data_IF_358721490328
#
_entry.id   IF_358721490328
#
_cell.length_a   1.000
_cell.length_b   1.000
_cell.length_c   1.000
_cell.angle_alpha   90.00
_cell.angle_beta   90.00
_cell.angle_gamma   90.00
#
_symmetry.space_group_name_H-M   'P 1'
#
loop_
_entity.id
_entity.type
_entity.pdbx_description
1 polymer ?
#
# COMPACT_ATOMS: atom_id res chain seq x y z
N UNK A 1 -5.14 8.15 -3.07
CA UNK A 1 -4.73 9.11 -2.57
C UNK A 1 -3.22 10.09 -2.91
N UNK A 2 -2.64 8.99 -4.23
CA UNK A 2 -1.89 9.74 -5.04
C UNK A 2 -2.64 10.70 -5.80
N UNK A 3 -4.12 11.10 -6.41
CA UNK A 3 -4.46 12.17 -7.05
C UNK A 3 -4.96 13.16 -5.92
N UNK A 4 -5.25 12.90 -4.77
CA UNK A 4 -5.09 13.74 -3.74
C UNK A 4 -3.93 14.96 -3.36
N UNK A 5 -3.12 14.10 -3.31
CA UNK A 5 -2.11 15.01 -2.66
C UNK A 5 -1.33 15.68 -4.15
N UNK A 6 -1.83 15.84 -5.36
CA UNK A 6 -1.46 16.04 -6.70
C UNK A 6 -2.13 17.22 -7.02
N UNK A 7 -3.38 17.28 -6.46
CA UNK A 7 -4.92 17.89 -6.57
C UNK A 7 -5.48 18.86 -6.02
N UNK A 8 -5.17 19.96 -6.16
CA UNK A 8 -5.82 20.81 -4.80
C UNK A 8 -7.63 20.86 -4.73
N UNK A 9 -8.55 20.48 -6.32
CA UNK A 9 -9.65 20.02 -5.85
C UNK A 9 -10.24 18.85 -5.36
N UNK A 10 -9.23 17.69 -5.32
CA UNK A 10 -9.49 16.50 -4.35
C UNK A 10 -9.49 16.61 -2.92
N UNK A 11 -10.81 16.04 -2.82
CA UNK A 11 -10.88 15.84 -1.37
C UNK A 11 -10.98 14.24 -1.12
N UNK A 12 -10.02 13.49 -0.35
CA UNK A 12 -10.24 12.03 -0.02
C UNK A 12 -10.70 12.24 0.98
N UNK A 13 -12.14 10.72 1.31
CA UNK A 13 -12.29 10.75 2.25
C UNK A 13 -12.16 9.19 2.48
N UNK A 14 -10.93 8.55 3.73
CA UNK A 14 -10.43 6.83 3.62
C UNK A 14 -11.22 6.92 5.59
N UNK A 15 -12.10 5.90 5.51
CA UNK A 15 -12.09 5.07 6.80
C UNK A 15 -11.25 4.13 7.56
N UNK A 16 -10.85 4.28 8.25
CA UNK A 16 -9.96 3.43 8.77
C UNK A 16 -8.15 3.36 8.14
N UNK A 17 -7.51 4.84 7.94
CA UNK A 17 -6.60 4.79 6.53
C UNK A 17 -5.36 4.00 7.58
N UNK A 18 -4.92 3.54 8.83
CA UNK A 18 -4.38 2.20 9.72
C UNK A 18 -4.77 1.42 9.94
N UNK A 19 -5.77 0.65 8.82
CA UNK A 19 -6.00 -0.13 8.38
C UNK A 19 -5.17 -1.15 7.95
N UNK A 20 -3.91 -2.32 8.67
CA UNK A 20 -3.02 -2.85 8.05
C UNK A 20 -1.85 -2.24 8.01
N UNK A 21 -1.26 -0.66 8.12
CA UNK A 21 -0.62 0.30 7.95
C UNK A 21 0.68 0.24 9.49
N UNK A 22 1.38 -0.51 9.41
CA UNK A 22 2.58 -0.02 10.47
C UNK A 22 2.65 1.21 11.18
N UNK A 23 2.48 1.58 12.18
CA UNK A 23 2.51 2.94 13.07
C UNK A 23 3.38 3.92 12.46
N UNK A 24 4.35 3.21 12.72
CA UNK A 24 5.76 4.27 11.99
C UNK A 24 5.22 5.00 10.43
N UNK A 25 5.07 3.85 9.73
CA UNK A 25 4.95 4.51 8.33
C UNK A 25 4.14 5.76 7.84
N UNK A 26 2.70 5.24 8.87
CA UNK A 26 1.73 6.11 8.86
C UNK A 26 1.84 7.23 9.60
N UNK A 27 2.75 7.80 9.91
CA UNK A 27 2.83 8.48 10.80
C UNK A 27 3.86 9.64 9.24
N UNK A 28 5.10 8.93 9.15
CA UNK A 28 5.56 9.61 7.95
C UNK A 28 5.15 9.73 7.12
N UNK A 29 3.56 9.03 6.74
CA UNK A 29 2.74 9.48 5.09
C UNK A 29 2.16 10.38 5.55
N UNK A 30 1.41 10.71 6.81
CA UNK A 30 0.83 11.79 7.00
C UNK A 30 1.61 12.75 7.26
N UNK A 31 2.63 12.94 7.46
CA UNK A 31 3.73 14.18 7.97
C UNK A 31 4.11 14.63 6.35
N UNK A 32 4.12 13.77 5.66
CA UNK A 32 4.39 14.35 3.69
C UNK A 32 3.14 14.75 3.34
N UNK A 33 2.07 14.37 3.87
CA UNK A 33 1.08 14.75 3.32
C UNK A 33 0.55 16.42 3.90
N UNK A 34 0.94 16.24 4.93
CA UNK A 34 0.57 17.73 5.77
C UNK A 34 1.83 18.50 4.58
N UNK A 35 2.91 19.06 4.87
CA UNK A 35 3.31 19.42 4.14
C UNK A 35 3.17 19.77 2.57
N UNK A 36 3.37 18.65 2.01
CA UNK A 36 3.04 18.73 0.66
C UNK A 36 1.97 18.34 -0.40
N UNK A 37 1.03 17.83 0.37
CA UNK A 37 -0.35 17.29 -0.35
C UNK A 37 -0.70 18.92 -1.23
N UNK A 38 -1.45 18.97 -1.90
CA UNK A 38 -2.55 20.14 -2.38
C UNK A 38 -3.94 19.91 -2.75
N UNK A 39 -4.36 18.63 -2.32
CA UNK A 39 -5.74 18.49 -1.85
C UNK A 39 -5.64 17.71 -0.14
N UNK A 40 -7.49 17.83 -0.38
CA UNK A 40 -7.27 17.36 1.20
C UNK A 40 -7.87 16.05 1.09
N UNK A 41 -7.05 14.98 2.37
CA UNK A 41 -7.48 14.26 3.16
C UNK A 41 -8.44 14.54 4.19
N UNK A 42 -9.56 13.36 4.24
CA UNK A 42 -9.87 13.17 5.66
C UNK A 42 -9.95 11.96 5.99
N UNK A 43 -9.62 11.71 7.30
CA UNK A 43 -9.05 10.21 7.42
C UNK A 43 -10.19 10.12 8.92
N UNK A 44 -10.26 8.59 9.10
CA UNK A 44 -10.32 8.13 10.66
C UNK A 44 -9.22 7.10 10.87
N UNK A 45 -8.68 6.91 11.96
CA UNK A 45 -7.55 6.19 12.93
C UNK A 45 -7.93 5.72 13.96
N UNK A 46 -7.52 4.37 14.37
CA UNK A 46 -7.50 4.09 15.67
C UNK A 46 -6.17 4.21 16.20
N UNK A 47 -4.87 4.11 15.21
CA UNK A 47 -3.57 4.59 15.61
C UNK A 47 -3.46 5.79 16.70
N UNK A 48 -2.34 6.13 17.42
CA UNK A 48 -2.00 7.30 18.21
C UNK A 48 -0.65 8.30 16.91
N UNK A 49 -0.39 7.44 16.28
CA UNK A 49 0.95 8.41 15.60
C UNK A 49 0.59 9.68 14.65
N UNK A 50 -0.59 9.62 14.06
CA UNK A 50 -1.29 11.25 13.88
C UNK A 50 -1.34 11.93 14.51
N UNK A 51 -1.15 11.56 16.34
CA UNK A 51 -1.17 12.84 17.28
C UNK A 51 0.60 13.47 17.37
N UNK A 52 0.79 12.88 17.05
CA UNK A 52 2.47 13.49 17.19
C UNK A 52 3.32 14.07 15.59
N UNK A 53 2.53 13.29 14.70
CA UNK A 53 3.11 14.22 13.32
C UNK A 53 2.02 15.02 12.51
N UNK A 54 0.60 15.65 12.89
CA UNK A 54 0.23 15.99 12.76
C UNK A 54 -0.16 17.38 13.31
N UNK A 55 -0.74 18.71 12.51
CA UNK A 55 -0.96 19.91 13.12
C UNK A 55 -2.19 19.66 14.27
N UNK A 56 -2.42 20.46 15.37
CA UNK A 56 -3.09 20.10 16.28
C UNK A 56 -5.06 20.83 15.85
N UNK A 57 -4.50 21.91 14.84
CA UNK A 57 -5.77 22.26 14.07
C UNK A 57 -6.78 21.32 13.01
N UNK A 58 -6.02 20.19 12.91
CA UNK A 58 -6.21 19.29 11.74
C UNK A 58 -7.16 18.20 12.58
N UNK A 59 -6.50 17.75 13.89
CA UNK A 59 -7.18 16.42 14.50
C UNK A 59 -8.46 16.89 15.06
N UNK A 60 -9.39 16.02 15.25
CA UNK A 60 -10.55 16.15 15.30
C UNK A 60 -10.87 14.54 16.04
N UNK A 61 -10.89 14.50 17.86
CA UNK A 61 -11.33 12.98 18.45
C UNK A 61 -13.12 12.74 18.34
N UNK A 62 -13.81 11.40 18.15
CA UNK A 62 -14.92 11.30 18.46
C UNK A 62 -14.82 10.33 20.17
N UNK A 63 -15.89 11.21 20.57
CA UNK A 63 -16.43 10.55 22.02
C UNK A 63 -17.99 9.83 22.26
N UNK A 64 -17.75 9.24 22.99
CA UNK A 64 -19.68 8.30 23.37
C UNK A 64 -20.80 9.53 23.75
N UNK A 65 -20.58 10.30 23.98
CA UNK A 65 -21.07 11.72 24.21
C UNK A 65 -22.17 11.92 22.51
N UNK A 66 -23.70 11.40 22.51
CA UNK A 66 -24.36 11.21 21.62
C UNK A 66 -24.69 13.35 21.05
N UNK A 67 -24.72 13.77 22.02
CA UNK A 67 -25.00 15.38 21.66
C UNK A 67 -23.38 16.29 21.30
N UNK A 68 -22.72 15.39 21.92
CA UNK A 68 -21.06 16.03 21.62
C UNK A 68 -19.83 15.33 20.71
N UNK A 69 -20.42 14.42 20.06
CA UNK A 69 -19.99 13.14 19.54
C UNK A 69 -18.36 13.40 18.80
N UNK A 70 -17.99 14.94 18.48
CA UNK A 70 -16.75 15.26 17.97
C UNK A 70 -16.25 16.39 18.69
N UNK A 71 -15.13 16.35 19.21
CA UNK A 71 -14.58 17.31 20.08
C UNK A 71 -12.99 17.30 19.68
N UNK A 72 -12.80 18.66 20.05
CA UNK A 72 -11.24 19.23 19.94
C UNK A 72 -10.36 19.27 21.57
N UNK A 73 -9.65 19.20 21.39
CA UNK A 73 -8.92 19.48 22.57
C UNK A 73 -8.19 20.41 22.77
N UNK A 74 -9.03 21.47 23.86
CA UNK A 74 -8.98 22.92 23.92
C UNK A 74 -7.81 23.01 24.91
N UNK A 75 -6.79 24.01 25.02
CA UNK A 75 -5.88 24.28 25.83
C UNK A 75 -4.20 23.49 25.66
N UNK A 76 -3.96 22.75 25.16
CA UNK A 76 -3.34 22.03 25.01
C UNK A 76 -2.02 23.23 24.31
N UNK A 77 -1.05 23.29 24.93
CA UNK A 77 0.61 23.83 24.99
C UNK A 77 1.06 23.31 23.43
N UNK A 78 1.88 24.22 22.70
CA UNK A 78 2.70 24.02 21.81
C UNK A 78 3.89 22.66 22.12
N UNK A 79 4.18 22.99 23.47
CA UNK A 79 5.14 21.77 23.89
C UNK A 79 4.43 20.82 24.51
N UNK A 80 3.38 20.93 24.35
CA UNK A 80 2.78 19.05 25.29
C UNK A 80 2.71 18.00 24.35
N UNK A 81 3.35 16.80 24.22
CA UNK A 81 3.34 15.63 23.48
C UNK A 81 1.88 15.80 23.45
N UNK A 82 1.01 15.62 22.48
CA UNK A 82 -0.39 15.12 22.11
C UNK A 82 -0.77 13.69 22.37
N UNK A 83 -0.03 12.62 22.21
CA UNK A 83 -0.53 11.51 22.53
C UNK A 83 -0.43 11.39 24.30
N UNK A 84 0.77 11.96 25.08
CA UNK A 84 0.63 11.83 26.51
C UNK A 84 -0.80 12.75 26.88
N UNK A 85 -1.48 14.11 26.14
CA UNK A 85 -2.67 14.51 27.06
C UNK A 85 -3.39 13.57 26.12
N UNK A 86 -3.60 12.75 25.45
CA UNK A 86 -4.48 11.97 25.02
C UNK A 86 -4.99 10.68 25.98
N UNK A 87 -3.77 10.13 26.05
CA UNK A 87 -3.74 8.81 27.61
C UNK A 87 -4.17 9.42 28.89
N UNK A 88 -3.56 10.93 29.32
CA UNK A 88 -3.80 11.34 29.95
C UNK A 88 -5.10 11.74 30.37
N UNK A 89 -5.99 11.80 29.33
CA UNK A 89 -7.20 12.49 29.09
C UNK A 89 -8.48 10.96 29.14
N UNK A 90 -8.21 10.05 28.68
CA UNK A 90 -8.67 8.38 29.00
C UNK A 90 -8.19 8.24 30.40
N UNK A 91 -7.38 8.20 30.91
CA UNK A 91 -6.99 7.48 32.20
C UNK A 91 -7.32 8.51 33.20
N UNK A 92 -7.34 9.65 33.46
CA UNK A 92 -7.59 10.78 34.19
C UNK A 92 -9.52 11.17 34.46
N UNK A 93 -9.76 10.51 33.24
CA UNK A 93 -11.62 10.49 33.30
C UNK A 93 -12.34 12.17 33.92
N UNK A 94 -11.28 13.24 33.19
CA UNK A 94 -11.31 14.28 33.47
C UNK A 94 -11.40 15.30 32.20
N UNK A 95 -12.12 16.02 32.05
CA UNK A 95 -12.46 17.33 31.64
C UNK A 95 -14.01 17.06 32.09
N UNK A 96 -14.63 17.99 33.17
CA UNK A 96 -16.37 18.43 33.34
C UNK A 96 -16.96 17.63 32.72
N UNK A 97 -16.79 16.13 32.32
CA UNK A 97 -18.84 15.78 32.02
C UNK A 97 -17.84 13.99 31.92
N UNK A 98 -19.03 12.78 32.60
CA UNK A 98 -18.57 11.65 32.85
C UNK A 98 -18.46 10.55 31.72
N UNK A 99 -19.18 11.01 30.15
CA UNK A 99 -19.34 10.57 29.16
C UNK A 99 -18.36 10.40 27.89
N UNK A 100 -17.21 11.19 28.31
CA UNK A 100 -16.29 10.60 26.94
C UNK A 100 -15.26 9.54 26.94
N UNK A 101 -15.89 8.44 27.20
CA UNK A 101 -15.03 7.70 26.36
C UNK A 101 -14.81 8.11 25.33
N UNK A 102 -13.42 8.13 24.39
CA UNK A 102 -13.11 8.04 23.39
C UNK A 102 -13.37 6.75 22.65
N UNK A 103 -13.74 6.61 21.44
CA UNK A 103 -13.39 5.83 20.49
C UNK A 103 -12.68 6.07 19.34
N UNK A 104 -11.71 5.76 19.53
CA UNK A 104 -10.46 6.79 18.22
C UNK A 104 -10.87 6.60 17.15
N UNK A 105 -11.38 7.61 16.79
CA UNK A 105 -11.55 8.04 15.03
C UNK A 105 -11.10 9.20 14.83
N UNK A 106 -9.98 9.58 14.80
CA UNK A 106 -9.11 10.76 13.99
C UNK A 106 -9.43 11.00 13.08
N UNK A 107 -10.15 12.04 13.03
CA UNK A 107 -11.08 12.63 11.74
C UNK A 107 -9.79 13.96 11.64
N UNK A 108 -8.54 13.78 10.58
CA UNK A 108 -7.38 14.43 10.40
C UNK A 108 -7.94 15.52 9.30
N UNK A 109 -8.07 16.58 9.14
CA UNK A 109 -8.11 17.44 7.73
C UNK A 109 -7.04 17.90 7.50
N UNK A 110 -5.74 17.32 6.17
CA UNK A 110 -4.48 17.67 6.19
C UNK A 110 -4.38 18.76 5.18
N UNK A 111 -5.50 19.59 5.03
CA UNK A 111 -5.03 21.15 4.60
C UNK A 111 -6.54 22.19 5.16
N UNK A 112 -6.66 23.67 5.28
CA UNK A 112 -7.56 24.38 6.15
C UNK A 112 -8.48 23.76 6.10
N UNK A 113 -9.19 23.42 7.54
CA UNK A 113 -10.78 22.92 8.12
C UNK A 113 -11.46 24.02 7.45
N UNK A 114 -10.88 25.47 7.54
CA UNK A 114 -11.97 26.64 7.55
C UNK A 114 -12.86 26.44 5.98
N UNK A 115 -12.54 25.91 4.90
CA UNK A 115 -13.09 25.51 3.53
C UNK A 115 -14.50 24.46 3.54
N UNK A 116 -14.74 23.78 4.58
CA UNK A 116 -15.26 22.60 4.65
C UNK A 116 -16.95 22.69 4.39
N UNK A 117 -17.41 23.94 4.05
CA UNK A 117 -18.88 24.82 3.97
C UNK A 117 -18.96 24.72 2.12
N UNK A 118 -18.61 23.91 1.37
CA UNK A 118 -18.96 24.44 -0.07
C UNK A 118 -18.97 23.03 -0.54
N UNK A 119 -20.50 22.58 -1.38
CA UNK A 119 -21.29 22.04 -2.13
C UNK A 119 -20.86 20.68 -2.32
N UNK A 120 -21.75 20.00 -1.51
CA UNK A 120 -22.90 18.93 -2.41
C UNK A 120 -24.11 19.68 -3.09
N UNK A 121 -23.64 19.36 -4.75
CA UNK A 121 -24.88 19.78 -5.42
C UNK A 121 -24.32 19.24 -6.56
N UNK A 122 -25.34 18.18 -7.40
CA UNK A 122 -25.45 17.35 -8.43
C UNK A 122 -25.84 18.65 -9.46
N UNK A 123 -25.24 17.45 -10.37
CA UNK A 123 -25.75 17.46 -12.03
C UNK A 123 -24.27 17.68 -12.85
N UNK A 124 -24.64 16.83 -14.10
CA UNK A 124 -24.21 16.66 -15.33
C UNK A 124 -23.20 17.79 -15.80
N UNK A 125 -22.22 17.57 -16.14
CA UNK A 125 -21.78 18.28 -17.41
C UNK A 125 -20.35 17.68 -17.81
N UNK A 126 -19.96 17.29 -19.13
CA UNK A 126 -18.93 16.97 -19.86
C UNK A 126 -18.41 18.22 -20.52
N UNK A 127 -17.42 18.51 -19.35
CA UNK A 127 -16.17 19.06 -20.13
C UNK A 127 -14.72 19.18 -20.53
N UNK A 128 -14.92 18.72 -22.14
CA UNK A 128 -13.40 18.60 -22.11
C UNK A 128 -12.40 19.92 -22.06
N UNK A 129 -11.57 19.31 -21.12
CA UNK A 129 -10.76 20.13 -20.54
C UNK A 129 -9.58 21.10 -21.41
N UNK A 130 -9.45 22.02 -21.38
CA UNK A 130 -9.00 22.93 -22.29
C UNK A 130 -7.48 22.62 -22.67
N UNK A 131 -7.01 23.03 -23.81
CA UNK A 131 -5.69 22.54 -24.39
C UNK A 131 -4.64 23.23 -23.85
N UNK A 132 -4.68 24.51 -22.76
CA UNK A 132 -3.89 25.47 -22.29
C UNK A 132 -3.67 25.29 -20.63
N UNK A 133 -4.47 24.51 -20.04
CA UNK A 133 -4.22 23.96 -18.94
C UNK A 133 -2.86 23.36 -18.60
N UNK A 134 -1.59 24.63 -18.87
CA UNK A 134 -0.33 23.98 -18.18
C UNK A 134 -0.40 24.35 -16.54
N UNK A 135 -0.79 23.11 -16.52
CA UNK A 135 -0.67 22.96 -14.94
C UNK A 135 1.24 22.28 -15.05
N UNK A 136 2.46 22.77 -14.58
CA UNK A 136 3.45 22.40 -14.37
C UNK A 136 3.55 21.04 -14.16
N UNK A 137 4.42 20.36 -14.74
CA UNK A 137 4.92 19.13 -14.57
C UNK A 137 5.81 18.73 -13.44
N UNK A 138 4.75 18.36 -12.17
CA UNK A 138 5.50 18.01 -11.09
C UNK A 138 5.02 16.57 -10.30
N UNK A 139 6.33 15.99 -10.94
CA UNK A 139 6.26 14.51 -10.54
C UNK A 139 6.97 14.48 -9.05
N UNK A 140 5.92 13.40 -8.18
CA UNK A 140 6.36 13.42 -7.22
C UNK A 140 6.33 12.48 -7.03
N UNK A 141 7.19 11.13 -6.79
CA UNK A 141 7.01 9.85 -6.47
C UNK A 141 6.44 9.42 -5.04
N UNK A 142 5.80 8.62 -4.96
CA UNK A 142 5.57 7.85 -3.15
C UNK A 142 6.25 7.02 -2.92
N UNK A 143 7.07 6.44 -3.58
CA UNK A 143 8.08 4.71 -3.50
C UNK A 143 8.66 5.58 -2.45
N UNK A 144 9.27 4.62 -1.97
CA UNK A 144 10.15 5.14 -0.53
C UNK A 144 11.61 4.89 -1.18
N UNK A 145 12.50 5.74 -1.25
CA UNK A 145 13.68 5.35 -2.07
C UNK A 145 14.35 4.10 -0.87
N UNK A 146 15.40 3.80 -1.07
CA UNK A 146 16.57 2.57 -0.21
C UNK A 146 16.79 3.32 0.91
N UNK A 147 17.21 4.81 0.97
CA UNK A 147 17.62 5.61 2.42
C UNK A 147 16.61 5.90 2.85
N UNK A 148 15.36 5.72 2.33
CA UNK A 148 13.95 6.09 3.11
C UNK A 148 13.93 5.08 4.30
N UNK A 149 13.80 3.63 3.47
CA UNK A 149 13.73 2.86 3.73
C UNK A 149 14.86 2.40 4.76
N UNK A 150 15.97 2.64 4.84
CA UNK A 150 17.18 2.20 5.32
C UNK A 150 16.88 3.35 6.75
N UNK A 151 16.43 4.55 6.57
CA UNK A 151 16.13 5.55 7.83
C UNK A 151 14.80 5.07 8.56
N UNK A 152 13.88 4.32 7.88
CA UNK A 152 12.80 3.41 8.79
C UNK A 152 13.00 2.63 9.49
N UNK A 153 14.12 2.08 9.02
CA UNK A 153 14.40 0.07 9.40
C UNK A 153 15.22 0.81 10.57
N UNK A 154 16.60 2.13 10.79
CA UNK A 154 17.02 2.35 11.92
C UNK A 154 16.97 2.94 13.03
N UNK A 155 14.98 4.01 13.13
CA UNK A 155 14.69 3.96 13.93
C UNK A 155 13.81 2.79 14.73
N UNK A 156 13.16 2.07 13.42
CA UNK A 156 12.93 0.47 14.34
C UNK A 156 13.76 -0.45 15.01
N UNK A 157 15.15 -0.35 14.65
CA UNK A 157 16.20 -0.77 15.45
C UNK A 157 16.41 0.03 16.84
N UNK A 158 16.40 1.28 16.70
CA UNK A 158 16.75 1.87 17.92
C UNK A 158 15.50 1.63 18.94
N UNK A 159 14.53 1.98 18.51
CA UNK A 159 13.25 1.60 19.68
C UNK A 159 13.16 0.60 20.00
N UNK A 160 13.55 -0.75 19.43
CA UNK A 160 13.55 -2.28 19.95
C UNK A 160 14.62 -2.90 20.69
N UNK A 161 15.88 -2.24 20.42
CA UNK A 161 16.91 -2.68 20.57
C UNK A 161 17.03 -4.09 19.68
N UNK A 162 16.89 -4.08 17.77
CA UNK A 162 17.32 -5.07 17.67
C UNK A 162 18.75 -5.27 16.60
N UNK A 163 19.32 -5.69 16.56
CA UNK A 163 20.45 -5.70 15.17
C UNK A 163 19.69 -5.98 13.90
N UNK A 164 19.68 -4.94 12.84
CA UNK A 164 19.99 -4.96 11.69
C UNK A 164 20.96 -4.75 10.17
N UNK A 165 20.93 -5.35 9.26
CA UNK A 165 22.01 -5.09 8.34
C UNK A 165 20.78 -4.03 7.87
N UNK A 166 21.19 -2.55 7.63
CA UNK A 166 19.88 -1.71 7.19
C UNK A 166 20.14 -1.81 5.76
N UNK A 167 21.34 -2.03 5.29
CA UNK A 167 22.04 -1.53 3.85
C UNK A 167 21.51 -3.00 2.89
N UNK A 168 21.32 -3.98 3.45
CA UNK A 168 20.75 -5.01 2.62
C UNK A 168 19.00 -5.07 3.01
N UNK A 169 18.85 -4.94 4.08
CA UNK A 169 17.60 -4.99 3.90
C UNK A 169 16.45 -3.83 3.63
N UNK A 170 16.91 -2.38 3.08
CA UNK A 170 16.41 -1.22 2.45
C UNK A 170 16.38 -2.13 1.19
N UNK A 171 17.53 -2.12 0.52
CA UNK A 171 17.98 -2.53 -0.59
C UNK A 171 16.69 -3.63 -0.72
N UNK A 172 16.84 -4.72 -0.14
CA UNK A 172 15.83 -5.73 -1.02
C UNK A 172 14.61 -5.92 -0.36
N UNK A 173 14.45 -4.95 0.01
CA UNK A 173 12.67 -4.98 0.56
C UNK A 173 12.27 -3.94 -0.27
N UNK A 174 13.22 -2.48 -0.84
CA UNK A 174 12.54 -2.09 -2.48
C UNK A 174 12.69 -2.92 -3.37
N UNK A 175 13.65 -3.93 -3.40
CA UNK A 175 13.72 -4.63 -4.92
C UNK A 175 12.38 -5.20 -4.94
N UNK A 176 11.94 -5.86 -3.45
CA UNK A 176 10.14 -6.52 -3.81
C UNK A 176 9.01 -6.13 -3.77
N UNK A 177 9.27 -4.47 -3.51
CA UNK A 177 8.26 -3.63 -3.00
C UNK A 177 7.73 -2.80 -4.11
N UNK A 178 9.16 -2.20 -4.79
CA UNK A 178 9.38 -1.03 -5.57
C UNK A 178 8.95 0.35 -4.93
N UNK A 179 9.80 -0.06 -3.30
CA UNK A 179 9.52 1.24 -2.82
C UNK A 179 7.83 1.47 -1.87
N UNK A 180 7.44 0.57 -2.73
CA UNK A 180 5.29 0.98 -2.30
C UNK A 180 5.38 0.95 -1.03
N UNK A 181 4.74 1.81 0.08
CA UNK A 181 5.24 2.01 1.67
C UNK A 181 4.34 1.03 2.53
N UNK A 182 2.98 0.19 1.50
CA UNK A 182 2.16 -0.47 2.84
C UNK A 182 3.10 -1.96 3.01
N UNK A 183 3.35 -2.25 1.34
CA UNK A 183 4.34 -3.33 1.30
C UNK A 183 5.62 -3.47 1.99
N UNK A 184 6.41 -2.33 2.09
CA UNK A 184 7.64 -2.40 2.89
C UNK A 184 7.49 -2.98 4.39
N UNK A 185 6.36 -1.47 4.92
CA UNK A 185 6.17 -1.87 6.59
C UNK A 185 5.56 -3.36 6.88
N UNK A 186 4.51 -3.97 5.94
CA UNK A 186 4.06 -5.50 6.01
C UNK A 186 5.10 -6.57 6.05
N UNK A 187 6.25 -6.25 5.42
CA UNK A 187 7.24 -6.83 5.33
C UNK A 187 8.37 -6.63 6.26
N UNK A 188 8.35 -5.66 7.20
CA UNK A 188 8.80 -5.29 8.80
C UNK A 188 8.19 -5.95 9.46
N UNK A 189 6.69 -5.34 9.19
CA UNK A 189 6.24 -6.11 10.30
C UNK A 189 5.65 -7.70 10.72
N UNK A 190 5.75 -8.53 9.46
CA UNK A 190 5.63 -9.56 9.07
C UNK A 190 7.15 -10.54 10.29
N UNK A 191 8.17 -10.10 9.39
CA UNK A 191 9.41 -10.20 10.75
C UNK A 191 9.90 -10.00 11.84
N UNK A 192 9.19 -8.99 12.02
CA UNK A 192 9.39 -8.10 13.77
C UNK A 192 8.29 -9.13 14.72
N UNK A 193 6.88 -9.65 14.22
CA UNK A 193 5.54 -10.20 14.49
C UNK A 193 5.70 -11.85 14.32
N UNK A 194 6.01 -12.32 13.18
CA UNK A 194 5.25 -13.56 13.30
C UNK A 194 7.09 -14.12 12.43
N UNK A 195 7.85 -14.11 12.36
CA UNK A 195 9.24 -14.99 12.45
C UNK A 195 10.35 -14.61 13.39
N UNK A 196 10.85 -13.24 14.14
CA UNK A 196 11.70 -13.07 15.03
C UNK A 196 11.17 -13.60 15.78
N UNK A 197 11.90 -14.77 16.92
CA UNK A 197 11.31 -15.37 17.86
C UNK A 197 11.83 -14.66 19.00
N UNK A 198 11.09 -14.79 20.50
CA UNK A 198 11.36 -13.94 21.67
C UNK A 198 12.54 -13.99 22.29
N UNK A 199 13.59 -15.09 22.15
CA UNK A 199 14.68 -15.63 22.52
C UNK A 199 16.25 -14.54 21.02
N UNK A 200 15.62 -14.09 20.27
CA UNK A 200 16.50 -13.43 19.27
C UNK A 200 16.25 -11.62 18.91
N UNK A 201 17.63 -11.10 18.83
CA UNK A 201 18.00 -9.78 18.65
C UNK A 201 18.19 -9.26 17.65
N UNK A 202 18.34 -10.54 16.63
CA UNK A 202 19.07 -9.59 15.05
C UNK A 202 18.14 -10.16 14.33
N UNK A 203 18.19 -9.53 13.01
CA UNK A 203 17.28 -9.97 11.51
C UNK A 203 18.36 -10.90 10.80
N UNK A 204 18.03 -12.22 10.63
CA UNK A 204 18.63 -12.89 9.30
C UNK A 204 18.13 -12.46 7.87
N UNK A 205 19.05 -12.65 7.49
CA UNK A 205 18.95 -12.51 5.58
C UNK A 205 17.98 -13.07 5.00
N UNK A 206 16.92 -14.57 6.04
CA UNK A 206 16.55 -15.45 5.19
C UNK A 206 15.55 -15.12 5.75
N UNK A 207 15.20 -14.25 6.80
CA UNK A 207 13.47 -13.70 6.89
C UNK A 207 12.92 -13.26 5.95
N UNK A 208 13.49 -12.23 5.37
CA UNK A 208 12.75 -11.48 4.20
C UNK A 208 12.16 -12.36 3.07
N UNK A 209 12.71 -13.23 2.63
CA UNK A 209 12.45 -14.27 2.00
C UNK A 209 11.12 -14.79 2.23
N UNK A 210 11.27 -15.45 3.84
CA UNK A 210 10.18 -16.03 4.62
C UNK A 210 8.70 -14.83 4.51
N UNK A 211 9.20 -13.92 5.13
CA UNK A 211 8.37 -12.79 5.17
C UNK A 211 7.56 -12.37 3.76
N UNK A 212 8.17 -12.59 2.50
CA UNK A 212 8.22 -12.79 1.26
C UNK A 212 6.76 -13.57 1.11
N UNK A 213 6.80 -14.74 1.29
CA UNK A 213 6.53 -16.10 1.29
C UNK A 213 4.82 -15.96 1.85
N UNK A 214 5.29 -15.60 3.48
CA UNK A 214 4.11 -15.12 4.18
C UNK A 214 2.69 -14.52 3.52
N UNK A 215 3.38 -13.04 3.19
CA UNK A 215 2.54 -11.71 2.71
C UNK A 215 1.92 -12.51 1.68
N UNK A 216 2.49 -12.79 0.38
CA UNK A 216 1.79 -13.99 -0.92
C UNK A 216 0.65 -14.96 -0.20
N UNK A 217 0.55 -15.29 0.99
CA UNK A 217 -0.08 -16.34 1.32
C UNK A 217 -1.60 -15.46 2.23
N UNK A 218 -0.87 -14.38 3.00
CA UNK A 218 -2.19 -13.31 3.70
C UNK A 218 -3.34 -13.37 2.57
N UNK A 219 -4.61 -13.08 3.31
CA UNK A 219 -5.69 -12.15 2.93
C UNK A 219 -4.87 -10.88 3.59
N UNK A 220 -4.80 -9.83 2.49
CA UNK A 220 -4.88 -8.70 2.93
C UNK A 220 -6.16 -7.43 2.11
N UNK A 221 -6.30 -6.65 2.42
CA UNK A 221 -7.34 -5.84 1.94
C UNK A 221 -6.79 -5.38 0.17
N UNK A 222 -5.63 -4.50 0.33
CA UNK A 222 -4.60 -4.25 -0.49
C UNK A 222 -5.01 -5.15 -1.59
N UNK A 223 -4.54 -6.83 -1.36
CA UNK A 223 -4.64 -7.59 -2.22
C UNK A 223 -6.06 -7.92 -3.10
N UNK A 224 -6.99 -7.56 -2.16
CA UNK A 224 -7.85 -8.09 -2.48
C UNK A 224 -8.86 -6.68 -3.44
N UNK A 225 -8.75 -5.55 -3.14
CA UNK A 225 -8.25 -4.06 -3.94
C UNK A 225 -8.02 -4.79 -5.09
N UNK A 226 -6.67 -4.52 -5.53
CA UNK A 226 -5.74 -4.97 -6.31
C UNK A 226 -6.25 -6.54 -7.38
N UNK A 227 -7.04 -7.33 -7.17
CA UNK A 227 -7.72 -8.80 -7.81
C UNK A 227 -8.87 -8.37 -8.52
N UNK A 228 -9.52 -7.54 -7.20
CA UNK A 228 -11.05 -7.27 -7.76
C UNK A 228 -10.79 -5.59 -9.11
N UNK A 229 -9.64 -5.16 -9.02
CA UNK A 229 -9.62 -4.05 -10.00
C UNK A 229 -9.08 -4.92 -11.31
N UNK A 230 -8.56 -5.59 -11.21
CA UNK A 230 -8.40 -6.21 -12.37
C UNK A 230 -9.29 -7.35 -13.05
N UNK A 231 -10.05 -7.78 -12.10
CA UNK A 231 -11.62 -8.93 -12.27
C UNK A 231 -12.59 -7.95 -13.11
N UNK A 232 -12.91 -6.66 -12.21
CA UNK A 232 -13.70 -6.06 -12.44
C UNK A 232 -13.38 -5.46 -14.23
N UNK A 233 -12.38 -5.61 -14.93
CA UNK A 233 -11.76 -4.91 -15.85
C UNK A 233 -11.16 -5.59 -16.93
N UNK A 234 -11.24 -6.21 -17.70
CA UNK A 234 -11.25 -7.47 -18.95
C UNK A 234 -9.84 -6.95 -19.37
N UNK A 235 -9.88 -5.93 -19.32
CA UNK A 235 -9.13 -4.96 -20.66
C UNK A 235 -7.37 -4.83 -19.88
N UNK A 236 -7.50 -4.82 -18.62
CA UNK A 236 -6.87 -4.65 -17.46
C UNK A 236 -6.24 -6.04 -16.91
N UNK A 237 -6.67 -6.72 -16.99
CA UNK A 237 -6.89 -8.87 -16.88
C UNK A 237 -5.98 -9.03 -18.25
N UNK A 238 -6.30 -8.95 -19.08
CA UNK A 238 -5.50 -9.70 -20.76
C UNK A 238 -4.40 -8.97 -20.54
N UNK A 239 -3.78 -7.21 -20.20
CA UNK A 239 -2.27 -6.93 -20.16
C UNK A 239 -1.95 -8.22 -19.40
N UNK A 240 -2.39 -7.93 -17.78
CA UNK A 240 -1.47 -8.60 -16.82
C UNK A 240 -1.40 -10.19 -17.30
N UNK A 241 -1.83 -11.15 -18.38
CA UNK A 241 -1.99 -11.95 -18.63
C UNK A 241 -0.45 -12.39 -19.69
N UNK A 242 -0.78 -10.97 -20.59
CA UNK A 242 0.50 -10.61 -21.46
C UNK A 242 1.45 -10.02 -21.22
N UNK A 243 1.64 -9.67 -19.84
CA UNK A 243 2.65 -9.23 -19.44
C UNK A 243 3.24 -10.06 -18.61
N UNK A 244 2.72 -10.91 -17.51
CA UNK A 244 2.95 -12.16 -16.12
C UNK A 244 3.11 -13.14 -16.85
N UNK A 245 2.25 -13.77 -17.99
CA UNK A 245 2.03 -15.64 -17.92
C UNK A 245 2.49 -15.50 -19.60
N UNK A 246 2.59 -14.23 -20.61
CA UNK A 246 3.06 -14.93 -21.51
C UNK A 246 4.49 -13.92 -21.99
N UNK A 247 4.94 -13.23 -21.20
CA UNK A 247 5.92 -12.62 -20.31
C UNK A 247 6.23 -11.66 -22.07
N UNK A 248 5.21 -11.11 -22.62
CA UNK A 248 5.31 -10.12 -23.83
C UNK A 248 6.05 -8.44 -22.92
N UNK A 249 6.73 -7.93 -24.30
CA UNK A 249 7.15 -6.96 -23.48
C UNK A 249 5.98 -5.38 -24.22
N UNK A 250 5.42 -4.83 -23.29
CA UNK A 250 4.33 -4.12 -23.72
C UNK A 250 5.39 -2.78 -24.01
N UNK A 251 4.99 -1.48 -24.75
CA UNK A 251 5.01 -0.61 -24.65
C UNK A 251 4.47 0.21 -24.13
N UNK A 252 4.73 1.29 -23.18
CA UNK A 252 4.11 2.24 -22.16
C UNK A 252 3.53 3.30 -22.74
N UNK A 253 2.59 3.71 -22.88
CA UNK A 253 1.90 4.82 -24.00
C UNK A 253 0.69 4.80 -22.55
N UNK A 254 1.04 6.89 -22.22
CA UNK A 254 0.23 7.64 -21.33
C UNK A 254 -1.05 7.53 -22.24
N UNK A 255 -1.17 7.64 -23.64
CA UNK A 255 -2.37 8.07 -24.18
C UNK A 255 -3.29 7.14 -24.12
N UNK A 256 -2.81 5.43 -23.78
CA UNK A 256 -3.54 4.55 -23.42
C UNK A 256 -4.30 4.25 -22.22
N UNK A 257 -6.07 4.30 -22.62
CA UNK A 257 -6.82 4.59 -21.63
C UNK A 257 -6.92 3.30 -20.23
N UNK A 258 -6.46 1.89 -20.90
CA UNK A 258 -6.34 0.89 -19.74
C UNK A 258 -4.89 0.89 -19.27
N UNK A 259 -3.80 1.97 -19.77
CA UNK A 259 -2.18 1.95 -18.90
C UNK A 259 -2.81 2.90 -18.02
N UNK A 260 -3.26 3.77 -18.49
CA UNK A 260 -3.83 4.96 -17.42
C UNK A 260 -4.60 4.49 -16.50
N UNK A 261 -5.45 4.18 -16.70
CA UNK A 261 -6.38 2.99 -15.63
C UNK A 261 -5.31 2.47 -14.37
N UNK A 262 -4.77 1.21 -14.94
CA UNK A 262 -4.11 0.35 -14.35
C UNK A 262 -2.49 1.13 -13.67
N UNK A 263 -2.21 1.95 -14.16
CA UNK A 263 -1.43 2.86 -13.28
C UNK A 263 -2.02 3.46 -12.08
N UNK A 264 -3.32 4.16 -12.24
CA UNK A 264 -4.09 4.55 -11.39
C UNK A 264 -4.33 3.90 -10.36
N UNK A 265 -4.92 2.57 -10.65
CA UNK A 265 -4.51 1.64 -9.73
C UNK A 265 -3.70 1.17 -8.80
N UNK A 266 -2.45 1.51 -9.26
CA UNK A 266 -1.02 0.96 -9.17
C UNK A 266 -0.93 -0.66 -9.47
N UNK A 267 -1.50 -0.45 -10.12
CA UNK A 267 -1.19 -2.24 -11.02
C UNK A 267 -0.11 -2.05 -11.63
N UNK A 268 0.26 -0.97 -12.82
CA UNK A 268 1.27 -0.91 -13.58
C UNK A 268 1.98 0.22 -13.31
N UNK A 269 3.30 0.48 -13.84
CA UNK A 269 4.48 1.00 -13.83
C UNK A 269 5.35 1.49 -15.07
N UNK A 270 5.50 2.73 -15.60
CA UNK A 270 6.53 2.82 -16.44
C UNK A 270 7.92 2.77 -15.96
N UNK A 271 8.55 1.85 -16.80
CA UNK A 271 10.02 1.18 -16.52
C UNK A 271 10.67 1.46 -17.87
N UNK A 272 10.89 2.49 -18.19
CA UNK A 272 11.94 3.72 -19.29
C UNK A 272 11.59 2.90 -20.68
N UNK A 273 10.00 3.75 -20.56
CA UNK A 273 9.54 3.09 -21.32
C UNK A 273 8.56 1.99 -22.18
N UNK A 274 9.12 1.05 -20.87
CA UNK A 274 8.26 -0.79 -20.87
C UNK A 274 7.21 0.00 -20.25
N UNK A 275 6.27 -1.13 -19.82
CA UNK A 275 4.96 -0.98 -18.86
C UNK A 275 5.42 -2.57 -18.46
N UNK A 276 5.47 -2.08 -17.17
CA UNK A 276 5.62 -3.32 -16.14
C UNK A 276 4.59 -3.12 -15.02
N UNK A 277 4.64 -4.14 -14.12
CA UNK A 277 3.51 -4.20 -13.04
C UNK A 277 4.55 -3.49 -12.15
N UNK A 278 4.04 -2.94 -10.75
CA UNK A 278 4.45 -2.00 -10.21
C UNK A 278 5.62 -2.55 -9.52
N UNK A 279 5.29 -3.63 -8.95
CA UNK A 279 5.98 -4.30 -8.11
C UNK A 279 6.12 -5.63 -7.69
N UNK A 280 7.21 -6.73 -7.85
CA UNK A 280 7.34 -8.00 -7.35
C UNK A 280 6.49 -8.94 -6.81
N UNK A 281 6.15 -8.19 -5.47
CA UNK A 281 4.92 -8.66 -5.05
C UNK A 281 3.73 -8.91 -5.50
N UNK A 282 3.19 -8.06 -6.38
CA UNK A 282 1.73 -7.88 -6.82
C UNK A 282 2.24 -8.66 -8.14
N UNK A 283 3.59 -8.40 -9.31
CA UNK A 283 3.60 -9.56 -9.99
C UNK A 283 3.45 -11.16 -9.72
N UNK A 284 3.72 -11.35 -8.47
CA UNK A 284 3.97 -12.75 -7.87
C UNK A 284 2.49 -12.84 -7.29
N UNK A 285 1.80 -12.59 -6.70
CA UNK A 285 0.01 -12.96 -6.46
C UNK A 285 -0.67 -12.45 -7.71
N UNK A 286 -0.38 -11.77 -8.82
CA UNK A 286 -0.98 -11.62 -9.76
C UNK A 286 -1.23 -12.74 -10.61
N UNK A 287 0.25 -13.29 -10.54
CA UNK A 287 0.08 -14.36 -11.51
C UNK A 287 -0.15 -15.72 -10.75
N UNK A 288 -0.12 -16.10 -9.48
CA UNK A 288 -0.77 -16.75 -8.64
C UNK A 288 -2.36 -17.07 -8.82
N UNK A 289 -2.93 -15.90 -8.77
CA UNK A 289 -4.21 -15.82 -9.33
C UNK A 289 -4.73 -15.82 -10.56
N UNK A 290 -3.81 -15.44 -11.47
CA UNK A 290 -4.01 -15.77 -12.85
C UNK A 290 -4.06 -17.24 -13.12
N UNK A 291 -3.08 -17.86 -12.95
CA UNK A 291 -2.59 -19.38 -13.00
C UNK A 291 -3.95 -20.06 -12.29
N UNK A 292 -4.15 -20.06 -11.10
CA UNK A 292 -5.61 -20.38 -10.88
C UNK A 292 -6.40 -20.60 -11.77
N UNK A 293 -6.64 -19.39 -11.98
CA UNK A 293 -8.27 -18.79 -12.61
C UNK A 293 -7.91 -19.99 -14.58
N UNK A 294 -6.98 -19.87 -14.92
CA UNK A 294 -6.58 -20.93 -15.69
C UNK A 294 -6.70 -22.06 -15.73
N UNK A 295 -6.19 -22.75 -14.37
CA UNK A 295 -6.16 -24.49 -13.82
C UNK A 295 -8.05 -24.24 -13.61
N UNK A 296 -8.70 -23.40 -13.39
CA UNK A 296 -10.14 -23.75 -13.22
C UNK A 296 -10.77 -23.85 -14.55
N UNK A 297 -10.10 -23.08 -15.51
CA UNK A 297 -10.89 -22.84 -16.71
C UNK A 297 -11.10 -24.47 -17.70
N UNK A 298 -9.72 -25.12 -17.77
CA UNK A 298 -8.75 -26.46 -18.63
C UNK A 298 -9.64 -27.39 -17.45
N UNK A 299 -10.45 -28.23 -18.26
CA UNK A 299 -10.92 -29.68 -17.44
C UNK A 299 -9.93 -30.61 -17.72
N UNK A 300 -9.80 -31.23 -16.60
CA UNK A 300 -8.98 -32.24 -16.20
C UNK A 300 -7.56 -32.73 -16.76
N UNK A 301 -7.04 -32.29 -17.55
CA UNK A 301 -6.02 -33.36 -17.89
C UNK A 301 -4.42 -32.74 -18.45
N UNK A 302 -4.44 -31.08 -18.10
CA UNK A 302 -3.68 -30.38 -19.06
C UNK A 302 -2.78 -29.84 -18.33
N UNK A 303 -2.81 -29.98 -16.39
CA UNK A 303 -1.58 -29.41 -16.12
C UNK A 303 -1.00 -31.02 -14.92
N UNK A 304 -1.23 -31.96 -14.94
CA UNK A 304 -0.36 -33.09 -14.35
C UNK A 304 0.83 -32.73 -14.21
N UNK A 305 1.62 -32.15 -15.58
CA UNK A 305 3.27 -32.17 -15.50
C UNK A 305 3.84 -31.89 -14.57
N UNK A 306 3.56 -30.82 -13.74
CA UNK A 306 3.89 -30.12 -12.52
C UNK A 306 4.93 -31.51 -11.50
N UNK A 307 4.31 -32.67 -11.11
CA UNK A 307 4.74 -33.81 -10.44
C UNK A 307 5.21 -34.86 -11.34
N UNK A 308 5.25 -34.37 -12.69
CA UNK A 308 6.46 -35.40 -13.71
C UNK A 308 7.38 -34.96 -13.58
N UNK A 309 7.77 -33.84 -13.11
CA UNK A 309 9.00 -33.04 -13.49
C UNK A 309 9.72 -32.74 -11.95
N UNK A 310 9.34 -33.25 -10.89
CA UNK A 310 10.24 -33.14 -9.66
C UNK A 310 10.37 -34.76 -9.35
N UNK A 311 11.53 -35.06 -8.93
CA UNK A 311 11.69 -36.11 -8.78
C UNK A 311 12.81 -36.10 -7.46
N UNK A 312 12.09 -37.24 -6.40
CA UNK A 312 12.67 -36.27 -4.58
C UNK A 312 13.12 -35.24 -4.39
N UNK A 313 12.00 -34.64 -4.50
CA UNK A 313 11.86 -33.03 -4.12
C UNK A 313 12.72 -31.95 -4.91
N UNK A 314 13.43 -32.59 -6.14
CA UNK A 314 14.23 -31.66 -6.63
C UNK A 314 13.68 -31.31 -8.40
N UNK A 315 13.50 -30.26 -8.81
CA UNK A 315 13.14 -30.48 -9.87
C UNK A 315 14.11 -30.67 -11.04
N UNK A 316 13.96 -31.47 -11.59
CA UNK A 316 14.50 -32.67 -13.18
C UNK A 316 14.41 -31.43 -13.91
N UNK A 317 15.05 -30.67 -14.11
CA UNK A 317 15.48 -29.66 -15.69
C UNK A 317 15.17 -30.08 -16.85
N UNK A 318 16.02 -31.10 -16.95
CA UNK A 318 16.22 -32.41 -18.75
C UNK A 318 14.83 -32.74 -18.77
N UNK A 319 13.61 -33.33 -17.75
CA UNK A 319 12.83 -33.96 -18.33
C UNK A 319 11.69 -32.54 -18.36
N UNK A 320 11.42 -31.30 -18.21
CA UNK A 320 11.15 -30.18 -18.64
C UNK A 320 11.45 -29.86 -19.58
N UNK A 321 13.00 -30.06 -19.98
CA UNK A 321 13.46 -29.71 -21.73
C UNK A 321 13.29 -30.72 -22.53
N UNK A 322 13.06 -31.27 -22.32
CA UNK A 322 12.67 -32.83 -23.15
C UNK A 322 11.17 -32.06 -23.31
N UNK A 323 10.06 -32.12 -22.26
CA UNK A 323 8.57 -32.17 -22.74
C UNK A 323 8.48 -30.99 -23.40
N UNK A 324 9.06 -29.73 -22.99
CA UNK A 324 9.21 -28.92 -24.08
C UNK A 324 9.55 -28.68 -25.40
N UNK A 325 10.45 -29.52 -25.71
CA UNK A 325 10.74 -29.25 -27.32
C UNK A 325 9.57 -30.33 -27.81
N UNK A 326 9.18 -31.28 -27.24
CA UNK A 326 7.74 -32.14 -27.74
C UNK A 326 6.31 -30.97 -27.70
N UNK A 327 6.39 -30.31 -26.94
CA UNK A 327 5.40 -29.25 -27.42
C UNK A 327 5.66 -28.29 -28.38
N UNK A 328 6.84 -27.92 -28.18
CA UNK A 328 6.89 -26.88 -30.03
C UNK A 328 6.92 -28.07 -30.80
N UNK A 329 7.35 -29.04 -31.02
CA UNK A 329 6.83 -30.26 -32.18
C UNK A 329 5.65 -29.84 -32.26
N UNK A 330 5.10 -29.99 -31.75
CA UNK A 330 3.31 -29.92 -32.02
C UNK A 330 2.61 -28.71 -31.99
N UNK A 331 3.08 -27.81 -32.05
CA UNK A 331 2.81 -26.18 -32.21
C UNK A 331 3.07 -25.99 -33.30
N UNK A 332 4.41 -26.31 -33.80
CA UNK A 332 4.63 -25.80 -35.33
C UNK A 332 5.14 -27.08 -36.35
N UNK A 333 4.40 -27.97 -36.33
CA UNK A 333 4.30 -28.54 -37.06
C UNK A 333 3.39 -28.76 -38.47
#
# INVERSE_FOLDING_TARGET
>A
MIAMYNKPGICLAVDELDAGIFEYLLGEILEIIQDRAKGQLVFTSHNLRPLEKLNKESLIFTTTNPQNRYIRFTNVKETNNLRSFYYRAINLGGQADRDKTFYSVILSGVHDVKNLKLKLRDDEEHKYNSTWNIASEFKVDFELEVDQIASMLNEYQEDRTIDLDLDYFAEKMHYYTSGHPFLVSKLAEIIAEEILRENESSWNQEYLEQAVKIILAKDLPNFETLIKNIENNNDLEDICIDLIVDGRKITYNLDNPTIEKGELYGIFKNDNGSLKIHNRIYEQRIYNYLISKIENSMEGDAFDFRDSFIDNGQLNLKAVLERFQVFIKEQYS
#
